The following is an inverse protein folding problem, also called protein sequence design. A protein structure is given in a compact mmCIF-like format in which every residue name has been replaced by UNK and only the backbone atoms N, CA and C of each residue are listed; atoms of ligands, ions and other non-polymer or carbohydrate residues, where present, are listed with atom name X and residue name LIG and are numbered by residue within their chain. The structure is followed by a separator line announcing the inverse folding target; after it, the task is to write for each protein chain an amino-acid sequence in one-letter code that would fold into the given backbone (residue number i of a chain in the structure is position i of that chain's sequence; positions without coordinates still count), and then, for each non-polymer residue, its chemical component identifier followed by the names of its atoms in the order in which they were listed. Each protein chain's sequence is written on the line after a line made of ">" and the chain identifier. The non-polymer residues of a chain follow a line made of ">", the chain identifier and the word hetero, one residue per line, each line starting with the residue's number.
data_IF_839397274449
#
_entry.id   IF_839397274449
#
_cell.length_a   1.000
_cell.length_b   1.000
_cell.length_c   1.000
_cell.angle_alpha   90.00
_cell.angle_beta   90.00
_cell.angle_gamma   90.00
#
_symmetry.space_group_name_H-M   'P 1'
#
loop_
_entity.id
_entity.type
_entity.pdbx_description
1 polymer ?
#
# COMPACT_ATOMS: atom_id res chain seq x y z
N UNK A 1 30.86 40.98 -13.64
CA UNK A 1 29.05 41.17 -13.81
C UNK A 1 28.91 39.60 -13.01
N UNK A 2 28.25 39.72 -11.87
CA UNK A 2 28.35 38.59 -11.11
C UNK A 2 27.46 37.45 -11.31
N UNK A 3 28.61 36.06 -10.60
CA UNK A 3 28.09 34.89 -10.73
C UNK A 3 26.11 34.31 -10.38
N UNK A 4 26.07 33.18 -10.51
CA UNK A 4 24.92 32.06 -9.87
C UNK A 4 23.54 32.62 -10.50
N UNK A 5 22.82 32.80 -11.05
CA UNK A 5 21.65 32.20 -11.11
C UNK A 5 21.17 30.66 -10.60
N UNK A 6 21.85 30.83 -9.56
CA UNK A 6 21.16 29.40 -8.61
C UNK A 6 19.63 29.32 -9.01
N UNK A 7 19.41 28.38 -9.35
CA UNK A 7 17.71 27.79 -9.22
C UNK A 7 17.64 26.89 -8.19
N UNK A 8 17.21 27.89 -7.76
CA UNK A 8 16.07 27.17 -6.33
C UNK A 8 15.58 26.02 -6.61
N UNK A 9 15.96 24.70 -6.16
CA UNK A 9 15.30 23.74 -6.23
C UNK A 9 13.37 24.56 -6.32
N UNK A 10 11.97 24.20 -6.76
CA UNK A 10 11.04 24.62 -6.62
C UNK A 10 10.30 23.96 -5.75
N UNK A 11 10.55 25.06 -4.46
CA UNK A 11 9.48 24.29 -3.41
C UNK A 11 8.22 24.56 -4.07
N UNK A 12 7.58 23.50 -3.81
CA UNK A 12 6.01 23.11 -4.40
C UNK A 12 5.24 23.94 -3.17
N UNK A 13 4.40 24.87 -3.17
CA UNK A 13 4.09 24.94 -2.00
C UNK A 13 2.97 24.10 -2.02
N UNK A 14 2.81 23.75 -0.51
CA UNK A 14 2.32 22.80 0.29
C UNK A 14 0.83 23.23 0.16
N UNK A 15 0.27 24.52 -0.03
CA UNK A 15 -0.92 24.95 -0.45
C UNK A 15 -1.83 24.15 -1.60
N UNK A 16 -1.12 23.57 -2.90
CA UNK A 16 -1.45 22.84 -4.21
C UNK A 16 -1.93 21.61 -3.43
N UNK A 17 -1.33 20.60 -2.49
CA UNK A 17 -1.58 19.81 -1.63
C UNK A 17 -3.39 19.36 -1.42
N UNK A 18 -3.59 18.45 -2.04
CA UNK A 18 -5.34 17.92 -1.63
C UNK A 18 -4.86 16.99 -0.66
N UNK A 19 -5.42 17.20 0.91
CA UNK A 19 -4.99 16.56 2.00
C UNK A 19 -6.59 15.56 2.58
N UNK A 20 -6.52 14.36 1.83
CA UNK A 20 -8.16 14.13 2.53
C UNK A 20 -7.56 12.72 3.22
N UNK A 21 -8.56 12.36 3.92
CA UNK A 21 -8.62 11.49 4.77
C UNK A 21 -9.08 10.23 4.02
N UNK A 22 -8.32 9.23 4.54
CA UNK A 22 -8.63 7.50 4.15
C UNK A 22 -8.34 6.64 5.15
N UNK A 23 -9.44 5.87 5.28
CA UNK A 23 -9.23 4.62 6.52
C UNK A 23 -9.28 3.08 5.49
N UNK A 24 -9.57 3.02 4.12
CA UNK A 24 -9.75 2.39 3.50
C UNK A 24 -9.03 2.36 1.84
N UNK A 25 -8.05 1.00 1.43
CA UNK A 25 -7.15 1.34 0.39
C UNK A 25 -7.99 -0.10 -0.70
N UNK A 26 -8.21 0.68 -1.69
CA UNK A 26 -7.92 -0.60 -3.29
C UNK A 26 -6.53 -0.55 -3.94
N UNK A 27 -6.31 -1.94 -4.35
CA UNK A 27 -4.85 -2.10 -5.02
C UNK A 27 -5.79 -2.49 -6.71
N UNK A 28 -5.31 -1.87 -8.11
CA UNK A 28 -5.70 -2.00 -9.43
C UNK A 28 -4.04 -1.66 -10.06
N UNK A 29 -3.75 -3.17 -9.95
CA UNK A 29 -2.11 -3.07 -10.82
C UNK A 29 -2.80 -3.32 -12.68
N UNK A 30 -1.76 -2.93 -13.19
CA UNK A 30 -1.37 -3.44 -14.21
C UNK A 30 -0.16 -4.01 -14.67
N UNK A 31 0.38 -3.96 -16.07
CA UNK A 31 0.99 -4.77 -16.46
C UNK A 31 2.43 -3.52 -16.29
N UNK A 32 2.23 -2.38 -16.12
CA UNK A 32 3.18 -1.26 -16.64
C UNK A 32 2.88 -0.82 -15.16
N UNK A 33 1.98 -0.59 -14.21
CA UNK A 33 2.18 0.40 -13.20
C UNK A 33 1.05 -0.06 -11.95
N UNK A 34 1.11 0.68 -10.69
CA UNK A 34 0.35 0.24 -9.61
C UNK A 34 -0.45 1.09 -9.61
N UNK A 35 -2.03 1.35 -9.64
CA UNK A 35 -2.96 2.50 -8.95
C UNK A 35 -3.59 1.90 -7.35
N UNK A 36 -3.06 3.00 -6.57
CA UNK A 36 -3.75 2.86 -5.30
C UNK A 36 -5.28 3.60 -5.14
N UNK A 37 -6.27 2.66 -4.70
CA UNK A 37 -7.46 4.24 -4.75
C UNK A 37 -7.44 4.17 -3.35
N UNK A 38 -7.78 5.51 -2.88
CA UNK A 38 -8.26 5.68 -1.05
C UNK A 38 -9.35 6.04 -0.71
N UNK A 39 -9.99 5.46 -0.20
CA UNK A 39 -11.42 5.74 0.78
C UNK A 39 -11.80 5.85 2.03
N UNK A 40 -12.92 6.64 2.52
CA UNK A 40 -13.36 6.79 3.69
C UNK A 40 -14.80 5.79 3.92
N UNK A 41 -14.66 5.27 5.53
CA UNK A 41 -16.14 4.71 6.22
C UNK A 41 -17.06 5.84 6.03
N UNK A 42 -17.77 6.30 5.31
CA UNK A 42 -18.51 7.63 5.71
C UNK A 42 -19.43 6.87 6.68
N UNK A 43 -19.72 7.25 8.04
CA UNK A 43 -20.57 6.85 9.13
C UNK A 43 -22.40 6.99 8.71
N UNK A 44 -22.13 7.47 8.05
CA UNK A 44 -24.30 7.70 7.53
C UNK A 44 -24.73 6.54 6.02
N UNK A 45 -23.58 6.17 5.24
CA UNK A 45 -23.87 5.55 4.62
C UNK A 45 -23.14 4.04 4.68
N UNK A 46 -23.61 2.78 4.45
CA UNK A 46 -23.34 1.43 4.15
C UNK A 46 -22.23 1.16 3.62
N UNK A 47 -21.21 1.55 3.44
CA UNK A 47 -20.02 1.58 2.05
C UNK A 47 -18.92 2.50 2.68
N UNK A 48 -18.06 2.25 1.67
CA UNK A 48 -16.43 3.01 1.64
C UNK A 48 -17.18 3.92 0.39
N UNK A 49 -16.53 5.15 0.76
CA UNK A 49 -16.83 6.56 0.00
C UNK A 49 -15.29 6.27 -0.84
N UNK A 50 -15.05 5.68 -1.90
CA UNK A 50 -14.08 6.22 -2.50
C UNK A 50 -13.82 7.65 -3.35
N UNK A 51 -12.50 8.76 -2.65
CA UNK A 51 -12.45 9.59 -3.61
C UNK A 51 -10.95 10.13 -4.01
N UNK A 52 -10.15 9.38 -4.04
CA UNK A 52 -8.79 9.65 -4.69
C UNK A 52 -8.11 8.47 -4.84
N UNK A 53 -7.28 8.58 -5.97
CA UNK A 53 -6.48 7.53 -6.64
C UNK A 53 -5.24 7.93 -7.11
N UNK A 54 -4.42 7.44 -6.58
CA UNK A 54 -2.68 7.54 -7.37
C UNK A 54 -2.43 6.66 -8.01
N UNK A 55 -1.97 6.46 -9.47
CA UNK A 55 -1.23 5.61 -10.64
C UNK A 55 0.36 5.65 -10.31
N UNK A 56 1.11 4.81 -10.33
CA UNK A 56 2.92 5.00 -10.22
C UNK A 56 3.29 3.19 -10.77
N UNK A 57 4.66 4.12 -11.10
CA UNK A 57 5.32 2.68 -11.74
C UNK A 57 5.56 1.76 -10.68
N UNK A 58 5.85 1.07 -10.99
CA UNK A 58 6.41 0.04 -10.13
C UNK A 58 7.39 -0.13 -9.49
N UNK A 59 8.36 1.04 -10.10
CA UNK A 59 9.85 0.99 -9.24
C UNK A 59 9.47 2.39 -8.19
N UNK A 60 8.42 2.97 -8.56
CA UNK A 60 7.89 4.28 -7.39
C UNK A 60 7.18 3.57 -6.35
N UNK A 61 6.03 2.62 -6.79
CA UNK A 61 5.89 1.77 -6.00
C UNK A 61 6.30 1.04 -4.81
N UNK A 62 7.86 0.48 -5.72
CA UNK A 62 8.87 -0.12 -4.47
C UNK A 62 9.30 0.66 -3.59
N UNK A 63 9.77 2.13 -3.51
CA UNK A 63 9.94 3.28 -2.68
C UNK A 63 9.37 3.58 -1.74
N UNK A 64 7.50 3.74 -2.72
CA UNK A 64 6.26 3.68 -1.68
C UNK A 64 6.82 2.79 -0.04
N UNK A 65 6.78 1.45 -0.74
CA UNK A 65 6.34 0.69 -0.07
C UNK A 65 7.65 0.21 1.02
N UNK A 66 8.81 0.97 0.99
CA UNK A 66 10.23 0.58 2.05
C UNK A 66 10.14 1.81 2.94
N UNK A 67 9.08 3.20 2.63
CA UNK A 67 9.20 4.14 3.24
C UNK A 67 8.16 4.38 4.06
N UNK A 68 7.00 3.33 3.63
CA UNK A 68 5.85 3.11 4.42
C UNK A 68 6.04 2.01 5.50
N UNK A 69 6.80 0.97 5.07
CA UNK A 69 7.36 0.29 6.27
C UNK A 69 8.06 0.57 7.48
N UNK A 70 9.35 2.02 6.67
CA UNK A 70 10.13 2.84 7.89
C UNK A 70 9.37 3.12 9.06
N UNK A 71 8.29 3.98 8.01
CA UNK A 71 7.10 5.17 9.06
C UNK A 71 6.30 4.27 10.20
N UNK A 72 6.12 3.28 9.57
CA UNK A 72 4.69 2.20 10.29
C UNK A 72 5.96 1.80 11.68
N UNK A 73 7.21 1.01 11.49
CA UNK A 73 8.27 0.49 12.47
C UNK A 73 9.04 1.41 13.35
N UNK A 74 8.48 2.54 12.48
CA UNK A 74 9.05 4.19 13.55
C UNK A 74 8.17 4.28 14.69
N UNK A 75 7.31 4.38 13.87
CA UNK A 75 5.67 4.77 14.62
C UNK A 75 5.56 3.50 16.10
N UNK A 76 6.04 2.17 15.67
CA UNK A 76 5.75 1.17 16.57
C UNK A 76 6.46 1.21 17.58
N UNK A 77 8.12 1.37 17.54
CA UNK A 77 9.02 1.33 18.15
C UNK A 77 8.94 2.54 19.29
N UNK A 78 8.14 3.74 18.97
CA UNK A 78 7.97 5.28 19.60
C UNK A 78 6.50 4.59 20.40
N UNK A 79 5.18 3.99 20.01
CA UNK A 79 3.92 4.10 20.27
C UNK A 79 3.71 2.79 20.92
N UNK A 80 4.33 1.46 20.92
CA UNK A 80 3.70 0.31 20.51
C UNK A 80 3.66 -0.53 19.52
N UNK A 81 3.25 -1.89 19.65
CA UNK A 81 2.78 -2.59 18.50
C UNK A 81 1.04 -2.29 18.49
N UNK A 82 1.01 -1.62 16.94
CA UNK A 82 -0.24 -1.79 16.72
C UNK A 82 -1.51 -2.83 16.41
N UNK A 83 -2.32 -2.39 16.69
CA UNK A 83 -3.13 -3.27 17.68
C UNK A 83 -4.37 -3.78 16.36
N UNK A 84 -4.79 -4.76 15.37
CA UNK A 84 -5.39 -5.29 14.65
C UNK A 84 -6.88 -5.68 14.67
N UNK A 85 -8.07 -5.06 14.84
CA UNK A 85 -9.36 -6.07 14.78
C UNK A 85 -9.04 -7.14 14.21
N UNK A 86 -10.15 -8.34 14.54
CA UNK A 86 -9.82 -9.66 13.89
C UNK A 86 -10.09 -9.08 12.37
N UNK A 87 -11.25 -9.31 12.30
CA UNK A 87 -12.41 -8.37 10.76
C UNK A 87 -10.98 -7.83 10.02
N UNK A 88 -9.96 -6.96 10.33
CA UNK A 88 -9.39 -6.48 9.19
C UNK A 88 -8.31 -7.18 9.27
N UNK A 89 -8.45 -8.64 9.24
CA UNK A 89 -6.41 -9.31 9.00
C UNK A 89 -7.14 -9.76 8.00
N UNK A 90 -6.38 -10.02 6.75
CA UNK A 90 -6.70 -10.59 5.78
C UNK A 90 -7.20 -12.50 5.92
N UNK A 91 -7.98 -12.73 4.77
CA UNK A 91 -7.75 -14.14 4.97
C UNK A 91 -6.86 -14.62 4.15
N UNK A 92 -6.82 -16.09 5.10
CA UNK A 92 -5.28 -16.95 3.83
C UNK A 92 -5.73 -17.05 2.50
N UNK A 93 -4.70 -16.61 1.32
CA UNK A 93 -5.39 -17.19 0.13
C UNK A 93 -5.89 -18.48 -0.14
N UNK A 94 -6.91 -18.28 -1.11
CA UNK A 94 -7.88 -19.24 -1.79
C UNK A 94 -6.84 -20.46 -2.02
N UNK A 95 -7.15 -22.16 -2.08
CA UNK A 95 -6.51 -22.70 -2.11
C UNK A 95 -6.38 -22.77 -3.91
N UNK A 96 -4.87 -23.49 -4.56
CA UNK A 96 -5.03 -23.52 -6.19
C UNK A 96 -5.98 -23.92 -6.57
N UNK A 97 -6.85 -24.28 -7.71
CA UNK A 97 -7.50 -24.83 -8.79
C UNK A 97 -6.51 -26.15 -8.59
N UNK A 98 -7.57 -27.48 -9.26
CA UNK A 98 -6.84 -28.45 -9.98
C UNK A 98 -5.73 -28.08 -11.35
N UNK A 99 -6.60 -27.06 -11.35
CA UNK A 99 -5.77 -26.95 -13.28
C UNK A 99 -4.13 -25.97 -12.85
N UNK A 100 -4.75 -25.21 -12.05
CA UNK A 100 -3.78 -24.17 -11.70
C UNK A 100 -2.26 -24.83 -10.95
N UNK A 101 -2.76 -26.31 -10.14
CA UNK A 101 -1.88 -26.46 -10.01
C UNK A 101 -0.78 -27.43 -10.89
N UNK A 102 -1.22 -27.60 -12.38
CA UNK A 102 -0.47 -28.06 -13.20
C UNK A 102 0.71 -26.87 -13.99
N UNK A 103 -0.09 -25.42 -13.50
CA UNK A 103 1.10 -25.05 -13.90
C UNK A 103 2.29 -24.15 -13.02
N UNK A 104 3.49 -24.04 -13.29
CA UNK A 104 4.63 -23.98 -12.54
C UNK A 104 4.73 -22.47 -11.73
N UNK A 105 4.37 -21.30 -13.02
CA UNK A 105 4.20 -20.29 -12.43
C UNK A 105 3.04 -19.66 -11.39
N UNK A 106 1.83 -20.41 -11.62
CA UNK A 106 0.80 -20.01 -10.73
C UNK A 106 0.98 -20.44 -9.29
N UNK A 107 1.30 -22.17 -9.19
CA UNK A 107 2.17 -22.31 -7.96
C UNK A 107 3.56 -21.53 -7.36
N UNK A 108 4.07 -21.24 -8.02
CA UNK A 108 5.16 -20.25 -7.87
C UNK A 108 4.82 -18.81 -7.05
N UNK A 109 3.39 -18.18 -8.08
CA UNK A 109 2.81 -17.23 -6.78
C UNK A 109 1.86 -17.24 -6.27
N UNK A 110 1.30 -18.12 -5.87
CA UNK A 110 0.46 -18.73 -4.84
C UNK A 110 1.57 -19.32 -3.57
N UNK A 111 2.89 -19.73 -3.79
CA UNK A 111 3.37 -20.02 -3.01
C UNK A 111 3.84 -18.46 -2.43
N UNK A 112 4.76 -17.62 -3.14
CA UNK A 112 4.71 -15.95 -2.95
C UNK A 112 3.99 -15.66 -1.76
N UNK A 113 2.23 -15.38 -2.50
CA UNK A 113 1.31 -15.06 -2.12
C UNK A 113 1.47 -15.95 -0.06
N UNK A 114 1.55 -16.78 -0.22
CA UNK A 114 1.27 -17.53 1.13
C UNK A 114 1.90 -17.38 2.25
N UNK A 115 3.73 -17.05 1.73
CA UNK A 115 4.59 -16.76 2.41
C UNK A 115 4.55 -15.04 2.90
N UNK A 116 4.00 -14.45 2.28
CA UNK A 116 3.82 -13.27 2.45
C UNK A 116 2.73 -12.71 3.38
N UNK A 117 1.30 -13.60 3.10
CA UNK A 117 0.20 -13.42 4.30
C UNK A 117 1.00 -14.59 5.81
N UNK A 118 1.63 -15.30 5.63
CA UNK A 118 2.36 -16.18 6.60
C UNK A 118 3.66 -15.15 7.40
N UNK A 119 3.99 -14.30 6.78
CA UNK A 119 4.76 -12.89 7.33
C UNK A 119 4.09 -11.85 8.01
N UNK A 120 3.16 -11.71 7.60
CA UNK A 120 2.43 -10.66 7.99
C UNK A 120 1.61 -11.25 9.25
N UNK A 121 1.23 -12.45 9.22
CA UNK A 121 0.44 -12.66 10.53
C UNK A 121 1.53 -12.92 11.59
N UNK A 122 2.74 -13.18 11.20
CA UNK A 122 3.76 -13.54 12.07
C UNK A 122 4.45 -11.96 13.01
N UNK A 123 4.21 -10.77 12.01
CA UNK A 123 4.77 -9.63 12.43
C UNK A 123 3.59 -9.22 13.68
N UNK A 124 2.04 -9.55 13.49
CA UNK A 124 1.09 -9.26 14.75
C UNK A 124 1.64 -9.89 15.62
N UNK A 125 2.12 -10.77 16.55
CA UNK A 125 2.53 -11.49 17.62
C UNK A 125 3.49 -10.79 18.61
#
# INVERSE_FOLDING_TARGET
>A
MDESAKSQPLQQNDEDLTVEYANNTFFSPTVWDLKIIFGELAGFKRGVEWHTAITMTWAHAMLVSYYLQLNIEAFEAANGKINFPAAMIPPPPPPLTPEDQKDPAQKAKFELITEHHRRFLERLK
#
